data_IF_451303332363
#
_entry.id   IF_451303332363
#
_cell.length_a   1.000
_cell.length_b   1.000
_cell.length_c   1.000
_cell.angle_alpha   90.00
_cell.angle_beta   90.00
_cell.angle_gamma   90.00
#
_symmetry.space_group_name_H-M   'P 1'
#
loop_
_entity.id
_entity.type
_entity.pdbx_description
1 polymer ?
#
# COMPACT_ATOMS: atom_id res chain seq x y z
N UNK A 1 27.98 -1.28 -5.19
CA UNK A 1 26.61 -2.12 -5.53
C UNK A 1 26.11 -1.63 -4.35
N UNK A 2 24.66 -0.35 -5.26
CA UNK A 2 24.07 0.04 -4.66
C UNK A 2 22.77 -1.16 -4.34
N UNK A 3 22.66 -1.32 -2.63
CA UNK A 3 21.37 -2.22 -2.67
C UNK A 3 20.20 -1.85 -3.02
N UNK A 4 19.61 -2.55 -4.30
CA UNK A 4 18.17 -1.83 -4.69
C UNK A 4 17.43 -2.40 -3.87
N UNK A 5 17.10 -1.14 -2.83
CA UNK A 5 16.00 -1.01 -1.68
C UNK A 5 14.71 -1.52 -2.29
N UNK A 6 14.69 -2.65 -1.47
CA UNK A 6 13.25 -3.65 -2.05
C UNK A 6 11.97 -2.98 -1.60
N UNK A 7 11.06 -2.89 -2.77
CA UNK A 7 9.85 -2.68 -2.08
C UNK A 7 8.77 -3.41 -2.29
N UNK A 8 7.98 -2.92 -1.37
CA UNK A 8 6.50 -4.11 -0.59
C UNK A 8 5.36 -3.31 -0.87
N UNK A 9 4.34 -3.25 -1.16
CA UNK A 9 3.43 -2.99 -1.36
C UNK A 9 1.93 -2.88 -0.36
N UNK A 10 1.62 -2.25 0.22
CA UNK A 10 0.70 -1.46 1.02
C UNK A 10 -0.53 -0.98 0.47
N UNK A 11 -1.88 -1.93 1.06
CA UNK A 11 -3.13 -1.33 -0.14
C UNK A 11 -4.03 -1.40 0.86
N UNK A 12 -4.92 -0.91 1.22
CA UNK A 12 -6.44 -0.64 1.60
C UNK A 12 -7.56 -1.75 0.19
N UNK A 13 -7.94 -2.65 0.96
CA UNK A 13 -8.86 -3.63 -0.29
C UNK A 13 -8.84 -4.78 -0.29
N UNK A 14 -9.33 -5.63 -0.07
CA UNK A 14 -9.71 -7.01 -0.58
C UNK A 14 -8.83 -7.86 -2.11
N UNK A 15 -9.81 -6.57 -2.64
CA UNK A 15 -9.13 -6.92 -4.31
C UNK A 15 -8.36 -6.64 -4.65
N UNK A 16 -8.46 -5.29 -4.53
CA UNK A 16 -7.04 -4.43 -4.80
C UNK A 16 -5.87 -5.51 -4.22
N UNK A 17 -5.81 -5.74 -3.02
CA UNK A 17 -4.39 -6.80 -2.38
C UNK A 17 -4.14 -8.05 -3.60
N UNK A 18 -5.61 -8.66 -3.50
CA UNK A 18 -5.16 -9.88 -4.48
C UNK A 18 -5.16 -9.39 -5.87
N UNK A 19 -5.18 -8.49 -6.30
CA UNK A 19 -4.97 -8.15 -8.25
C UNK A 19 -3.50 -7.86 -8.12
N UNK A 20 -2.89 -7.08 -7.05
CA UNK A 20 -1.46 -6.38 -7.31
C UNK A 20 -0.58 -7.69 -6.26
N UNK A 21 -0.70 -8.46 -5.51
CA UNK A 21 -0.01 -9.88 -5.36
C UNK A 21 0.16 -10.47 -6.45
N UNK A 22 -1.04 -11.05 -7.33
CA UNK A 22 -0.41 -11.79 -8.20
C UNK A 22 -0.27 -10.88 -9.81
N UNK A 23 -0.57 -10.08 -9.72
CA UNK A 23 -0.30 -9.26 -11.66
C UNK A 23 0.94 -8.34 -11.43
N UNK A 24 1.56 -8.59 -9.92
CA UNK A 24 2.62 -7.29 -10.28
C UNK A 24 3.84 -8.13 -10.37
N UNK A 25 4.71 -8.04 -11.65
CA UNK A 25 6.06 -9.11 -12.29
C UNK A 25 6.72 -9.72 -11.44
N UNK A 26 7.35 -8.87 -10.24
CA UNK A 26 7.96 -9.33 -9.24
C UNK A 26 7.31 -10.19 -7.87
N UNK A 27 6.01 -9.93 -8.21
CA UNK A 27 5.49 -10.42 -7.00
C UNK A 27 5.47 -10.31 -5.23
N UNK A 28 5.70 -8.57 -5.78
CA UNK A 28 6.27 -8.06 -4.88
C UNK A 28 5.02 -8.10 -3.00
N UNK A 29 5.78 -8.43 -2.28
CA UNK A 29 5.08 -8.53 -0.99
C UNK A 29 3.77 -7.78 -1.08
N UNK A 30 2.68 -7.94 -0.62
CA UNK A 30 1.91 -6.87 -0.23
C UNK A 30 0.94 -7.42 0.77
N UNK A 31 0.67 -6.32 1.35
CA UNK A 31 -0.30 -6.05 2.52
C UNK A 31 -1.38 -5.13 2.08
N UNK A 32 -2.51 -5.95 2.93
CA UNK A 32 -3.77 -5.09 2.86
C UNK A 32 -3.64 -4.80 4.56
N UNK A 33 -3.79 -3.47 4.39
CA UNK A 33 -4.01 -2.61 5.75
C UNK A 33 -5.62 -2.16 5.52
N UNK A 34 -5.53 -1.62 6.94
CA UNK A 34 -6.79 -0.98 7.30
C UNK A 34 -8.29 -1.74 7.30
N UNK A 35 -7.92 -2.84 6.84
CA UNK A 35 -9.11 -3.59 7.01
C UNK A 35 -10.09 -3.38 8.37
N UNK A 36 -11.10 -2.78 8.20
CA UNK A 36 -12.52 -3.05 9.03
C UNK A 36 -13.63 -4.14 9.18
N UNK A 37 -13.68 -5.20 8.04
CA UNK A 37 -14.35 -6.31 8.21
C UNK A 37 -13.33 -7.06 9.20
N UNK A 38 -14.43 -7.83 10.22
CA UNK A 38 -13.90 -8.64 10.91
C UNK A 38 -12.81 -10.12 10.33
N UNK A 39 -13.23 -10.39 9.09
CA UNK A 39 -12.59 -11.54 7.93
C UNK A 39 -10.86 -10.65 7.78
N UNK A 40 -11.32 -9.35 7.46
CA UNK A 40 -10.10 -8.83 6.72
C UNK A 40 -8.96 -8.28 8.17
N UNK A 41 -9.83 -8.38 9.34
CA UNK A 41 -8.63 -7.68 10.26
C UNK A 41 -7.90 -9.47 10.76
N UNK A 42 -8.32 -10.16 10.72
CA UNK A 42 -7.42 -11.63 10.81
C UNK A 42 -6.01 -11.51 9.96
N UNK A 43 -6.02 -10.87 8.70
CA UNK A 43 -4.95 -10.59 8.15
C UNK A 43 -3.63 -9.98 8.87
N UNK A 44 -3.66 -9.02 9.89
CA UNK A 44 -2.84 -8.31 10.69
C UNK A 44 -2.10 -9.10 11.34
N UNK A 45 -2.86 -10.79 11.63
CA UNK A 45 -1.76 -11.27 12.49
C UNK A 45 -1.02 -12.04 11.84
N UNK A 46 -0.90 -11.66 10.25
CA UNK A 46 -0.16 -13.18 9.59
C UNK A 46 0.61 -11.71 8.83
N UNK A 47 0.77 -10.34 9.04
CA UNK A 47 1.95 -9.34 8.30
C UNK A 47 2.83 -9.35 9.57
N UNK A 48 4.01 -10.32 8.90
CA UNK A 48 5.54 -9.55 9.52
C UNK A 48 5.66 -8.17 9.02
N UNK A 49 5.65 -6.88 9.46
CA UNK A 49 5.52 -5.98 8.36
C UNK A 49 7.16 -5.07 8.55
N UNK A 50 7.11 -5.10 9.96
CA UNK A 50 8.39 -5.25 10.83
C UNK A 50 9.42 -5.33 9.96
N UNK A 51 9.66 -6.66 9.67
CA UNK A 51 10.69 -7.72 8.84
C UNK A 51 11.54 -6.57 7.11
N UNK A 52 10.55 -5.43 7.12
CA UNK A 52 10.71 -4.14 5.93
C UNK A 52 11.23 -3.22 6.67
N UNK A 53 11.62 -2.49 7.91
CA UNK A 53 12.27 -1.50 8.66
C UNK A 53 13.31 -1.13 7.71
N UNK A 54 13.58 -0.15 7.28
CA UNK A 54 14.22 0.40 5.53
C UNK A 54 14.17 0.68 4.51
N UNK A 55 13.02 -0.04 3.87
CA UNK A 55 12.91 -0.31 3.03
C UNK A 55 11.79 0.67 2.16
N UNK A 56 11.65 0.71 1.12
CA UNK A 56 10.68 1.70 0.36
C UNK A 56 9.34 0.87 0.26
N UNK A 57 7.99 1.44 0.02
CA UNK A 57 7.02 1.42 -0.29
C UNK A 57 6.10 1.82 -1.39
N UNK A 58 5.28 0.66 -1.68
CA UNK A 58 4.27 1.71 -3.03
C UNK A 58 2.43 1.47 -1.71
N UNK A 59 1.90 2.44 -1.70
CA UNK A 59 0.96 2.40 -0.76
C UNK A 59 -0.51 2.53 -2.25
N UNK A 60 -1.44 2.08 -2.30
CA UNK A 60 -1.95 1.94 -2.89
C UNK A 60 -3.42 1.99 -2.00
N UNK A 61 -4.55 2.59 -2.88
CA UNK A 61 -6.07 2.47 -2.43
C UNK A 61 -6.81 3.21 -3.72
N UNK A 62 -8.09 2.48 -3.36
CA UNK A 62 -9.51 3.14 -4.89
C UNK A 62 -9.92 4.36 -4.35
N UNK A 63 -10.11 5.19 -4.97
CA UNK A 63 -10.34 6.32 -5.17
C UNK A 63 -9.20 7.48 -5.22
N UNK A 64 -9.51 9.19 -4.69
CA UNK A 64 -9.15 10.02 -5.15
C UNK A 64 -7.88 10.57 -3.74
N UNK A 65 -8.69 10.01 -2.53
CA UNK A 65 -7.58 10.63 -1.33
C UNK A 65 -7.26 9.32 -0.68
N UNK A 66 -6.39 9.11 0.16
CA UNK A 66 -6.68 7.85 1.51
C UNK A 66 -6.81 8.83 2.46
N UNK A 67 -8.24 8.10 3.49
CA UNK A 67 -8.05 8.66 4.51
C UNK A 67 -7.40 8.10 5.40
N UNK A 68 -6.41 7.59 5.48
CA UNK A 68 -5.12 7.00 6.15
C UNK A 68 -4.21 7.20 5.65
N UNK A 69 -3.83 8.06 4.89
CA UNK A 69 -2.61 8.89 4.48
C UNK A 69 -1.36 9.43 5.89
N UNK A 70 -2.06 10.19 6.73
CA UNK A 70 -1.68 10.90 7.97
C UNK A 70 -1.17 9.49 8.94
N UNK A 71 -1.84 8.31 9.66
CA UNK A 71 -1.26 7.32 9.52
C UNK A 71 -0.40 6.30 9.21
N UNK A 72 0.07 6.78 7.74
CA UNK A 72 0.96 6.12 7.06
C UNK A 72 2.42 7.46 7.42
N UNK A 73 1.67 8.51 7.42
CA UNK A 73 3.09 9.32 7.29
C UNK A 73 4.02 9.24 8.44
N UNK A 74 3.80 8.79 9.56
CA UNK A 74 4.34 8.36 11.24
C UNK A 74 5.05 7.36 10.61
N UNK A 75 4.80 6.42 10.17
CA UNK A 75 5.87 5.32 9.51
C UNK A 75 6.75 5.12 8.68
N UNK A 76 6.65 6.40 7.86
CA UNK A 76 7.45 6.75 6.59
C UNK A 76 8.81 8.17 6.63
N UNK A 77 9.18 8.30 6.30
CA UNK A 77 10.22 9.35 6.48
C UNK A 77 10.03 10.27 5.40
N UNK A 78 9.10 9.85 4.24
CA UNK A 78 8.60 10.69 3.12
C UNK A 78 7.83 9.64 2.66
N UNK A 79 6.66 10.73 2.04
CA UNK A 79 5.31 10.42 1.23
C UNK A 79 4.79 10.91 0.38
N UNK A 80 5.19 10.92 -1.02
CA UNK A 80 4.72 11.51 -2.05
C UNK A 80 3.65 11.03 -3.05
N UNK A 81 2.52 11.88 -3.24
CA UNK A 81 1.50 11.64 -3.72
C UNK A 81 2.06 11.13 -5.44
N UNK A 82 1.72 10.30 -6.18
CA UNK A 82 1.58 10.27 -7.84
C UNK A 82 0.28 10.46 -8.53
N UNK A 83 0.33 10.92 -9.79
CA UNK A 83 -1.14 11.81 -10.60
C UNK A 83 -1.70 10.42 -10.05
N UNK A 84 -3.15 11.09 -9.91
CA UNK A 84 -4.20 10.03 -10.16
C UNK A 84 -4.32 8.50 -11.16
N UNK A 85 -4.45 7.43 -10.75
CA UNK A 85 -4.24 6.57 -11.93
C UNK A 85 -5.83 6.41 -12.07
N UNK A 86 -5.79 6.49 -13.38
CA UNK A 86 -7.39 6.70 -14.02
C UNK A 86 -7.26 5.32 -14.83
N UNK A 87 -8.41 4.65 -14.44
CA UNK A 87 -8.76 3.37 -15.17
C UNK A 87 -9.94 3.69 -15.91
N UNK A 88 -10.38 3.83 -17.31
CA UNK A 88 -11.22 4.21 -17.84
C UNK A 88 -11.86 3.18 -19.45
N UNK A 89 -13.25 3.03 -19.86
CA UNK A 89 -13.50 2.20 -20.65
C UNK A 89 -14.68 3.06 -21.69
N UNK A 90 -14.44 3.10 -22.91
CA UNK A 90 -15.29 3.88 -23.47
C UNK A 90 -15.81 4.97 -23.75
N UNK A 91 -14.73 6.10 -23.03
CA UNK A 91 -14.76 7.59 -22.18
C UNK A 91 -15.28 7.52 -20.98
N UNK A 92 -15.90 6.53 -20.33
CA UNK A 92 -16.39 6.27 -18.88
C UNK A 92 -15.05 6.18 -17.91
N UNK A 93 -15.29 6.53 -16.99
CA UNK A 93 -13.88 6.30 -16.05
C UNK A 93 -15.08 5.34 -15.12
N UNK A 94 -14.02 4.18 -14.89
CA UNK A 94 -14.29 3.03 -14.37
C UNK A 94 -13.67 2.93 -13.08
N UNK A 95 -12.77 3.23 -12.73
CA UNK A 95 -11.66 3.50 -11.40
C UNK A 95 -10.96 4.39 -11.47
N UNK A 96 -10.61 5.10 -10.04
CA UNK A 96 -9.88 5.93 -9.76
C UNK A 96 -8.68 5.31 -8.60
N UNK A 97 -7.54 5.34 -8.89
CA UNK A 97 -6.54 5.04 -8.08
C UNK A 97 -5.70 5.93 -7.50
N UNK A 98 -5.88 6.18 -6.08
CA UNK A 98 -4.56 6.85 -5.56
C UNK A 98 -3.11 5.93 -5.02
N UNK A 99 -1.87 6.43 -5.89
CA UNK A 99 -0.65 6.32 -5.87
C UNK A 99 0.18 6.55 -4.85
N UNK A 100 0.67 6.17 -3.71
CA UNK A 100 1.79 6.71 -2.86
C UNK A 100 3.26 5.92 -3.00
N UNK A 101 3.94 7.13 -3.27
CA UNK A 101 5.46 6.71 -2.89
C UNK A 101 5.91 6.48 -1.34
N UNK A 102 5.79 5.82 -0.65
CA UNK A 102 6.42 5.98 0.71
C UNK A 102 8.03 5.56 1.27
N UNK A 103 8.66 6.40 1.79
CA UNK A 103 9.90 6.04 1.59
C UNK A 103 10.45 5.66 3.34
N UNK A 104 11.63 4.61 3.06
CA UNK A 104 12.31 4.57 4.30
C UNK A 104 11.34 3.61 5.62
N UNK A 105 10.74 3.17 5.67
CA UNK A 105 9.73 2.64 6.60
C UNK A 105 10.12 2.33 7.98
N UNK A 106 9.68 2.56 9.53
CA UNK A 106 10.26 3.06 10.55
C UNK A 106 9.45 2.03 11.21
N UNK A 107 8.92 1.33 10.94
CA UNK A 107 7.77 -0.06 11.88
C UNK A 107 6.52 0.23 11.70
N UNK A 108 5.50 -0.71 12.00
CA UNK A 108 4.15 -1.25 12.21
C UNK A 108 3.43 -0.72 13.16
N UNK A 109 4.07 -0.44 14.25
CA UNK A 109 3.75 0.59 15.63
C UNK A 109 3.26 1.65 15.23
N UNK A 110 3.99 2.18 14.04
CA UNK A 110 3.20 3.71 13.46
C UNK A 110 1.69 3.79 12.80
N UNK A 111 1.12 2.43 12.39
CA UNK A 111 0.43 1.93 11.12
C UNK A 111 -0.84 1.35 12.23
N UNK A 112 -0.49 0.67 13.45
CA UNK A 112 -1.36 -0.04 14.31
C UNK A 112 -2.38 0.92 14.78
N UNK A 113 -3.76 0.59 15.01
CA UNK A 113 -4.83 1.47 15.33
C UNK A 113 -4.42 1.22 17.30
#
# INVERSE_FOLDING_TARGET
>A
MEKKNKTFILCRGFALAGYLSFYTPKQEETYCLFQETLQGQAYRYWQNLNAHKGEDALYMETGEKSAYLERLRNAFITIKKEPLFIISKDGKIIKKISIYRAYNFQGSEFISD
#
